data_IF_259289509922
#
_entry.id   IF_259289509922
#
_cell.length_a   1.000
_cell.length_b   1.000
_cell.length_c   1.000
_cell.angle_alpha   90.00
_cell.angle_beta   90.00
_cell.angle_gamma   90.00
#
_symmetry.space_group_name_H-M   'P 1'
#
loop_
_entity.id
_entity.type
_entity.pdbx_description
1 polymer ?
#
# COMPACT_ATOMS: atom_id res chain seq x y z
N UNK A 1 -3.16 1.51 -55.22
CA UNK A 1 -4.12 0.48 -54.51
C UNK A 1 -2.64 0.13 -52.93
N UNK A 2 -1.46 -0.30 -53.64
CA UNK A 2 -0.82 -0.95 -52.84
C UNK A 2 0.18 0.15 -51.93
N UNK A 3 -0.29 0.91 -51.69
CA UNK A 3 0.56 2.04 -50.86
C UNK A 3 -0.44 2.62 -50.34
N UNK A 4 -1.96 2.59 -50.09
CA UNK A 4 -2.70 2.86 -49.40
C UNK A 4 -2.79 1.46 -48.11
N UNK A 5 -2.31 0.35 -48.63
CA UNK A 5 -2.87 -1.04 -48.12
C UNK A 5 -1.47 -0.85 -46.92
N UNK A 6 -0.21 -0.38 -47.38
CA UNK A 6 1.06 -0.67 -46.84
C UNK A 6 0.63 1.07 -45.59
N UNK A 7 0.15 1.89 -45.81
CA UNK A 7 -0.22 3.28 -44.95
C UNK A 7 -1.21 2.61 -43.89
N UNK A 8 -2.26 2.10 -44.46
CA UNK A 8 -3.05 1.08 -43.15
C UNK A 8 -2.46 0.22 -42.69
N UNK A 9 -1.83 -0.79 -42.76
CA UNK A 9 -1.22 -1.31 -42.26
C UNK A 9 0.20 -0.48 -41.44
N UNK A 10 0.12 0.02 -41.40
CA UNK A 10 1.63 0.61 -40.46
C UNK A 10 0.61 1.21 -39.29
N UNK A 11 -0.34 2.49 -39.71
CA UNK A 11 -1.04 2.78 -38.79
C UNK A 11 -2.24 2.25 -38.18
N UNK A 12 -2.27 0.60 -38.34
CA UNK A 12 -3.01 -0.10 -37.20
C UNK A 12 -2.02 -0.71 -36.56
N UNK A 13 -0.88 -1.17 -36.65
CA UNK A 13 0.58 -1.62 -36.01
C UNK A 13 0.76 -0.19 -34.85
N UNK A 14 1.18 0.91 -35.58
CA UNK A 14 1.64 1.90 -34.19
C UNK A 14 0.04 2.31 -33.68
N UNK A 15 -0.92 2.26 -33.81
CA UNK A 15 -2.38 2.12 -32.93
C UNK A 15 -2.22 1.24 -31.91
N UNK A 16 -2.30 -0.50 -32.60
CA UNK A 16 -1.64 -1.19 -31.22
C UNK A 16 -1.05 -1.17 -30.55
N UNK A 17 0.34 -0.49 -30.83
CA UNK A 17 1.77 -0.29 -29.84
C UNK A 17 1.37 0.47 -28.90
N UNK A 18 0.77 1.46 -29.39
CA UNK A 18 0.48 2.76 -28.28
C UNK A 18 -1.09 1.94 -27.52
N UNK A 19 -1.77 1.47 -27.84
CA UNK A 19 -2.85 0.88 -27.00
C UNK A 19 -2.37 -0.08 -26.03
N UNK A 20 -1.65 -0.91 -26.30
CA UNK A 20 -0.64 -1.48 -25.20
C UNK A 20 0.64 -0.68 -24.41
N UNK A 21 1.02 0.39 -24.47
CA UNK A 21 1.99 0.75 -23.55
C UNK A 21 0.81 1.70 -23.18
N UNK A 22 -0.06 2.36 -23.19
CA UNK A 22 -1.39 2.88 -22.47
C UNK A 22 -1.52 1.59 -21.04
N UNK A 23 -2.02 0.63 -21.85
CA UNK A 23 -2.82 -0.31 -20.74
C UNK A 23 -1.54 -0.86 -20.29
N UNK A 24 -0.60 -0.99 -20.26
CA UNK A 24 0.84 -1.68 -19.37
C UNK A 24 0.84 -3.21 -19.75
N UNK A 25 0.11 -3.82 -20.49
CA UNK A 25 0.32 -5.21 -20.97
C UNK A 25 1.59 -5.69 -21.58
N UNK A 26 2.61 -4.40 -21.73
CA UNK A 26 3.84 -5.05 -22.43
C UNK A 26 4.73 -5.65 -21.16
N UNK A 27 5.32 -6.76 -21.54
CA UNK A 27 6.59 -7.64 -19.98
C UNK A 27 7.70 -6.55 -20.08
N UNK A 28 7.93 -6.93 -19.04
CA UNK A 28 9.50 -6.48 -19.39
C UNK A 28 9.25 -5.09 -18.28
N UNK A 29 7.75 -4.14 -18.49
CA UNK A 29 8.15 -2.76 -18.53
C UNK A 29 8.16 -2.64 -16.55
N UNK A 30 8.67 -1.70 -16.13
CA UNK A 30 7.99 -1.46 -14.45
C UNK A 30 6.73 -1.10 -14.60
N UNK A 31 5.88 -0.73 -15.29
CA UNK A 31 4.78 -0.06 -15.35
C UNK A 31 3.98 -2.07 -14.82
N UNK A 32 4.59 -2.53 -16.18
CA UNK A 32 3.85 -4.23 -16.27
C UNK A 32 4.42 -5.06 -15.01
N UNK A 33 5.33 -4.40 -13.85
CA UNK A 33 5.82 -5.36 -12.73
C UNK A 33 4.80 -4.93 -12.21
N UNK A 34 4.86 -3.57 -11.64
CA UNK A 34 3.80 -2.77 -10.72
C UNK A 34 2.57 -3.13 -10.77
N UNK A 35 2.32 -3.11 -11.86
CA UNK A 35 0.29 -4.01 -12.11
C UNK A 35 -0.14 -5.79 -11.59
N UNK A 36 1.28 -6.58 -12.34
CA UNK A 36 1.26 -7.70 -12.05
C UNK A 36 1.39 -7.74 -10.26
N UNK A 37 2.30 -7.17 -9.63
CA UNK A 37 2.78 -7.35 -7.96
C UNK A 37 1.46 -6.79 -7.09
N UNK A 38 0.93 -5.45 -7.59
CA UNK A 38 -0.39 -5.15 -7.05
C UNK A 38 -1.29 -6.08 -7.08
N UNK A 39 -1.49 -6.75 -8.26
CA UNK A 39 -2.89 -7.67 -8.10
C UNK A 39 -2.43 -8.64 -7.40
N UNK A 40 -0.59 -9.33 -7.08
CA UNK A 40 -0.40 -10.66 -6.12
C UNK A 40 -0.65 -9.88 -4.58
N UNK A 41 -0.45 -8.42 -4.28
CA UNK A 41 -0.77 -7.95 -3.19
C UNK A 41 -1.94 -8.12 -3.01
N UNK A 42 -3.06 -7.27 -3.72
CA UNK A 42 -4.20 -7.25 -3.29
C UNK A 42 -5.14 -8.80 -3.56
N UNK A 43 -4.75 -10.29 -3.69
CA UNK A 43 -5.06 -11.26 -3.61
C UNK A 43 -5.05 -11.53 -2.02
N UNK A 44 -4.24 -10.85 -1.42
CA UNK A 44 -4.20 -11.23 -0.16
C UNK A 44 -5.72 -10.85 0.73
N UNK A 45 -6.20 -9.69 0.18
CA UNK A 45 -7.18 -8.73 1.17
C UNK A 45 -8.26 -10.05 0.89
N UNK A 46 -9.11 -9.37 1.81
CA UNK A 46 -10.65 -10.24 2.29
C UNK A 46 -11.25 -9.99 0.89
N UNK A 47 -11.32 -8.84 0.04
CA UNK A 47 -11.91 -8.59 -0.94
C UNK A 47 -10.91 -7.69 -2.09
N UNK A 48 -10.34 -8.50 -2.99
CA UNK A 48 -8.97 -8.08 -3.83
C UNK A 48 -9.66 -6.81 -4.56
N UNK A 49 -11.04 -6.87 -5.17
CA UNK A 49 -11.50 -6.02 -5.64
C UNK A 49 -11.81 -4.23 -5.42
N UNK A 50 -11.69 -4.37 -4.01
CA UNK A 50 -11.66 -3.32 -3.01
C UNK A 50 -10.15 -3.02 -3.20
N UNK A 51 -9.19 -3.34 -3.58
CA UNK A 51 -8.02 -2.96 -3.35
C UNK A 51 -7.68 -1.63 -3.58
N UNK A 52 -7.05 -0.45 -3.08
CA UNK A 52 -6.64 0.91 -3.53
C UNK A 52 -5.52 1.15 -3.83
N UNK A 53 -4.46 1.65 -4.01
CA UNK A 53 -2.92 1.88 -4.05
C UNK A 53 -2.83 3.09 -4.12
N UNK A 54 -1.70 3.70 -3.55
CA UNK A 54 -0.92 4.87 -3.29
C UNK A 54 0.19 4.89 -3.11
N UNK A 55 1.25 5.87 -3.98
CA UNK A 55 2.79 6.03 -3.42
C UNK A 55 3.49 4.77 -3.79
N UNK A 56 2.69 4.37 -5.13
CA UNK A 56 3.39 2.68 -5.28
C UNK A 56 4.82 3.62 -6.05
N UNK A 57 5.73 2.50 -5.97
CA UNK A 57 7.22 2.74 -6.75
C UNK A 57 7.89 1.72 -6.30
N UNK A 58 9.30 1.52 -7.94
CA UNK A 58 9.83 0.72 -7.72
C UNK A 58 11.33 0.99 -6.89
N UNK A 59 11.20 0.40 -5.80
CA UNK A 59 12.57 0.75 -5.14
C UNK A 59 13.49 -0.42 -5.21
N UNK A 60 15.14 -0.16 -5.71
CA UNK A 60 16.10 -0.93 -5.55
C UNK A 60 17.15 -0.48 -4.69
N UNK A 61 17.67 -1.10 -3.65
CA UNK A 61 18.27 -1.21 -2.56
C UNK A 61 20.09 -0.90 -3.32
N UNK A 62 20.03 0.37 -2.78
CA UNK A 62 21.11 0.74 -3.55
C UNK A 62 22.71 0.74 -2.28
N UNK A 63 22.32 -0.32 -1.66
CA UNK A 63 23.45 -0.66 -0.55
C UNK A 63 23.93 -2.12 -0.88
N UNK A 64 23.04 -2.78 -1.76
CA UNK A 64 23.60 -4.36 -2.06
C UNK A 64 24.07 -4.38 -3.23
N UNK A 65 25.10 -5.23 -3.44
CA UNK A 65 25.94 -5.56 -4.78
C UNK A 65 24.84 -6.01 -5.50
N UNK A 66 23.95 -6.49 -4.79
CA UNK A 66 22.36 -7.71 -6.11
C UNK A 66 21.68 -6.67 -5.92
N UNK A 67 21.19 -6.10 -7.06
CA UNK A 67 20.29 -5.07 -7.32
C UNK A 67 18.79 -6.12 -7.13
N UNK A 68 18.57 -5.86 -5.70
CA UNK A 68 17.28 -6.40 -5.61
C UNK A 68 16.08 -5.59 -5.45
N UNK A 69 15.49 -5.53 -6.82
CA UNK A 69 14.24 -4.67 -6.98
C UNK A 69 12.81 -4.80 -6.25
N UNK A 70 12.19 -4.07 -5.78
CA UNK A 70 10.58 -4.48 -4.71
C UNK A 70 9.92 -3.44 -5.56
N UNK A 71 8.70 -3.90 -5.76
CA UNK A 71 7.37 -3.05 -5.91
C UNK A 71 7.24 -2.44 -4.16
N UNK A 72 7.05 -1.13 -3.78
CA UNK A 72 6.40 -0.78 -2.89
C UNK A 72 5.65 0.15 -2.72
N UNK A 73 4.48 0.39 -1.99
CA UNK A 73 3.58 1.10 -1.30
C UNK A 73 2.84 1.20 -0.58
N UNK A 74 1.34 1.69 -0.82
CA UNK A 74 0.41 1.51 0.62
C UNK A 74 -0.60 1.00 -0.13
N UNK A 75 -1.30 -0.05 0.71
CA UNK A 75 -2.36 -0.67 -0.16
C UNK A 75 -3.54 -0.22 0.82
N UNK A 76 -4.59 -0.24 0.69
CA UNK A 76 -6.19 -0.53 1.51
C UNK A 76 -7.23 -1.14 0.79
N UNK A 77 -8.12 -1.80 1.78
CA UNK A 77 -8.79 -2.70 1.34
C UNK A 77 -10.45 -2.70 2.45
N UNK A 78 -11.28 -3.25 1.87
CA UNK A 78 -12.58 -3.32 2.92
C UNK A 78 -12.12 -4.37 3.62
N UNK A 79 -12.28 -4.10 5.37
CA UNK A 79 -12.77 -5.36 6.22
C UNK A 79 -13.80 -5.90 5.75
N UNK A 80 -14.07 -7.11 6.58
CA UNK A 80 -15.33 -8.04 6.60
C UNK A 80 -16.45 -7.36 6.92
N UNK A 81 -16.53 -5.94 6.82
CA UNK A 81 -17.52 -5.39 7.66
C UNK A 81 -17.82 -4.22 6.31
N UNK A 82 -17.22 -4.40 5.48
CA UNK A 82 -17.49 -3.61 4.35
C UNK A 82 -16.83 -2.43 4.53
N UNK A 83 -15.93 -1.91 5.15
CA UNK A 83 -15.33 -0.67 5.29
C UNK A 83 -13.42 -0.46 4.80
N UNK A 84 -13.68 0.66 4.70
CA UNK A 84 -11.69 0.94 4.30
C UNK A 84 -11.30 1.43 5.69
N UNK A 85 -9.97 0.76 6.54
CA UNK A 85 -9.77 1.03 7.84
C UNK A 85 -8.53 1.80 7.37
N UNK A 86 -8.01 1.83 6.24
CA UNK A 86 -6.79 3.19 5.86
C UNK A 86 -5.84 2.24 5.38
N UNK A 87 -4.89 2.76 4.95
CA UNK A 87 -3.68 2.72 4.16
C UNK A 87 -2.30 2.10 5.07
N UNK A 88 -1.88 0.90 5.00
CA UNK A 88 -1.07 0.19 5.03
C UNK A 88 0.33 -0.19 4.34
N UNK A 89 1.29 0.05 4.65
CA UNK A 89 2.55 -0.22 4.05
C UNK A 89 2.93 -1.56 3.14
N UNK A 90 3.17 -1.69 2.27
CA UNK A 90 3.44 -2.88 1.72
C UNK A 90 4.30 -3.03 0.40
N UNK A 91 5.32 -4.05 0.31
CA UNK A 91 6.60 -4.26 -0.47
C UNK A 91 6.32 -5.46 -1.12
N UNK A 92 7.01 -5.93 -2.30
CA UNK A 92 6.52 -7.59 -2.80
C UNK A 92 8.30 -7.41 -3.94
N UNK A 93 8.76 -8.49 -3.65
CA UNK A 93 9.89 -8.45 -4.87
C UNK A 93 9.68 -8.67 -6.15
N UNK A 94 10.74 -8.34 -6.86
CA UNK A 94 10.51 -8.33 -8.15
C UNK A 94 10.03 -9.79 -9.04
N UNK A 95 10.58 -11.02 -8.20
CA UNK A 95 10.04 -11.89 -8.02
C UNK A 95 8.49 -12.52 -7.65
N UNK A 96 8.38 -11.61 -6.73
CA UNK A 96 7.05 -12.11 -5.59
C UNK A 96 7.24 -12.95 -4.80
N UNK A 97 8.25 -13.63 -4.66
CA UNK A 97 8.78 -14.91 -4.07
C UNK A 97 8.87 -14.27 -2.60
N UNK A 98 8.68 -13.50 -2.33
CA UNK A 98 8.85 -12.28 -0.96
C UNK A 98 7.81 -11.06 -1.09
N UNK A 99 7.01 -11.30 0.09
CA UNK A 99 6.51 -10.01 0.10
C UNK A 99 5.81 -9.90 1.46
N UNK A 100 5.23 -8.37 2.07
CA UNK A 100 4.93 -8.16 3.19
C UNK A 100 3.95 -7.04 3.10
N UNK A 101 2.93 -7.09 4.20
CA UNK A 101 1.81 -5.87 4.31
C UNK A 101 1.81 -5.63 5.64
N UNK A 102 1.87 -4.59 5.76
CA UNK A 102 2.15 -4.00 7.52
C UNK A 102 0.53 -4.69 7.90
N UNK A 103 1.16 -5.48 8.79
CA UNK A 103 -0.14 -6.32 9.96
C UNK A 103 -0.61 -5.05 11.21
N UNK A 104 0.22 -4.38 11.04
CA UNK A 104 0.19 -3.24 12.20
C UNK A 104 -1.48 -2.20 12.57
N UNK A 105 -2.26 -2.92 13.04
CA UNK A 105 -3.84 -2.11 13.17
C UNK A 105 -3.29 -0.86 13.85
N UNK A 106 -3.82 -0.10 13.05
CA UNK A 106 -3.72 1.26 13.98
C UNK A 106 -4.82 1.68 14.11
N UNK A 107 -5.03 1.98 15.70
CA UNK A 107 -6.06 2.50 16.44
C UNK A 107 -6.65 3.46 15.47
N UNK A 108 -8.20 3.10 14.98
CA UNK A 108 -9.52 4.06 14.48
C UNK A 108 -9.40 5.25 15.51
N UNK A 109 -10.47 6.41 15.23
CA UNK A 109 -10.58 7.37 16.02
C UNK A 109 -11.76 7.11 16.36
N UNK A 110 -12.35 6.06 16.66
CA UNK A 110 -13.85 5.44 17.18
C UNK A 110 -12.84 4.90 18.27
N UNK A 111 -12.14 3.76 18.81
CA UNK A 111 -11.35 3.39 19.27
C UNK A 111 -10.50 4.18 20.83
N UNK A 112 -9.75 5.58 20.14
CA UNK A 112 -9.61 6.51 20.65
C UNK A 112 -10.56 7.34 21.66
N UNK A 113 -11.72 7.65 20.62
CA UNK A 113 -12.61 8.40 21.17
C UNK A 113 -13.88 7.51 22.47
N UNK A 114 -13.31 6.22 21.79
CA UNK A 114 -14.44 5.48 23.37
C UNK A 114 -13.12 5.38 24.45
N UNK A 115 -11.82 4.97 24.36
CA UNK A 115 -10.76 5.15 25.26
C UNK A 115 -10.90 6.23 25.81
N UNK A 116 -10.76 7.53 25.47
CA UNK A 116 -11.00 8.93 25.94
C UNK A 116 -12.18 8.78 26.79
N UNK A 117 -13.36 8.84 25.77
CA UNK A 117 -14.54 8.48 27.09
C UNK A 117 -14.49 7.64 28.57
N UNK A 118 -13.85 6.84 28.27
CA UNK A 118 -14.11 5.40 29.44
C UNK A 118 -12.65 6.28 30.51
N UNK A 119 -11.20 6.61 29.78
CA UNK A 119 -10.56 7.92 30.84
C UNK A 119 -11.35 8.90 31.71
N UNK A 120 -12.46 9.85 30.96
CA UNK A 120 -13.08 10.92 31.55
C UNK A 120 -14.26 10.27 32.81
N UNK A 121 -14.64 9.20 32.21
CA UNK A 121 -15.92 8.34 33.40
C UNK A 121 -14.72 8.02 34.47
N UNK A 122 -14.19 7.18 34.23
CA UNK A 122 -13.40 6.57 35.11
C UNK A 122 -12.76 7.72 36.20
N UNK A 123 -11.84 9.19 35.72
CA UNK A 123 -11.76 10.25 36.32
C UNK A 123 -12.79 10.93 37.24
N UNK A 124 -13.77 11.07 36.62
CA UNK A 124 -15.43 11.70 37.15
C UNK A 124 -15.88 9.91 38.48
N UNK A 125 -15.61 9.36 37.92
CA UNK A 125 -15.88 8.36 39.19
C UNK A 125 -15.21 7.97 40.26
N UNK A 126 -13.78 8.50 40.43
CA UNK A 126 -12.84 7.91 40.98
C UNK A 126 -12.57 6.50 41.06
N UNK A 127 -12.88 5.81 40.60
CA UNK A 127 -11.96 4.42 40.39
C UNK A 127 -11.97 4.40 38.75
N UNK A 128 -10.39 3.31 39.20
CA UNK A 128 -10.28 2.82 38.00
C UNK A 128 -9.72 3.47 36.64
N UNK A 129 -9.50 4.91 37.52
CA UNK A 129 -8.83 6.36 36.01
C UNK A 129 -7.42 5.85 35.66
N UNK A 130 -6.46 5.30 36.72
CA UNK A 130 -5.29 4.93 35.93
C UNK A 130 -4.81 3.95 34.76
N UNK A 131 -5.85 2.79 35.29
CA UNK A 131 -5.82 1.55 33.92
C UNK A 131 -6.94 2.01 32.03
N UNK A 132 -8.02 2.94 32.97
CA UNK A 132 -8.69 3.60 31.77
C UNK A 132 -7.68 4.60 30.64
N UNK A 133 -7.28 5.40 31.75
CA UNK A 133 -6.50 6.71 31.00
C UNK A 133 -5.08 5.59 30.68
N UNK A 134 -4.31 5.31 30.60
CA UNK A 134 -3.25 4.33 30.60
C UNK A 134 -3.48 3.96 29.35
N UNK A 135 -4.42 3.16 29.22
CA UNK A 135 -5.26 2.43 28.01
C UNK A 135 -5.02 3.02 26.95
N UNK A 136 -6.00 4.40 26.68
CA UNK A 136 -6.31 5.60 26.12
C UNK A 136 -4.50 6.01 25.49
N UNK A 137 -3.63 6.16 26.22
CA UNK A 137 -2.56 6.52 25.70
C UNK A 137 -1.06 5.47 24.95
N UNK A 138 -1.63 4.15 25.76
CA UNK A 138 -1.39 3.18 24.81
C UNK A 138 -1.75 3.31 23.19
N UNK A 139 -3.44 3.42 23.09
CA UNK A 139 -3.57 3.67 21.74
C UNK A 139 -2.98 4.91 20.75
N UNK A 140 -3.13 5.92 21.64
CA UNK A 140 -2.83 7.17 21.17
C UNK A 140 -0.95 7.35 20.55
N UNK A 141 -0.11 6.02 21.27
CA UNK A 141 1.15 5.95 21.11
C UNK A 141 1.32 5.05 19.90
N UNK A 142 0.50 3.79 20.07
CA UNK A 142 0.25 2.80 18.58
C UNK A 142 0.34 3.56 17.37
N UNK A 143 -1.11 4.59 17.46
CA UNK A 143 -1.47 5.73 16.79
C UNK A 143 -0.56 6.16 15.98
N UNK A 144 0.42 7.26 16.51
CA UNK A 144 1.45 7.65 16.14
C UNK A 144 2.64 7.33 15.63
N UNK A 145 2.67 5.89 16.17
CA UNK A 145 3.79 4.95 15.80
C UNK A 145 3.92 4.36 14.94
N UNK A 146 2.55 3.82 14.53
CA UNK A 146 2.29 3.52 13.00
C UNK A 146 2.31 4.86 11.54
N UNK A 147 2.07 5.93 11.93
CA UNK A 147 1.85 7.41 11.35
C UNK A 147 3.74 7.57 11.32
N UNK A 148 4.54 7.38 11.81
CA UNK A 148 5.82 7.25 11.78
C UNK A 148 5.96 6.65 11.16
N UNK A 149 5.96 5.16 11.24
CA UNK A 149 6.61 4.17 10.01
C UNK A 149 5.96 4.30 9.01
N UNK A 150 4.69 4.78 8.45
CA UNK A 150 3.92 5.11 7.28
C UNK A 150 4.96 6.56 7.09
N UNK A 151 5.47 7.60 7.34
CA UNK A 151 6.06 8.14 6.84
C UNK A 151 7.72 7.85 6.31
N UNK A 152 8.24 7.25 7.21
CA UNK A 152 9.59 6.68 7.11
C UNK A 152 9.71 5.52 6.21
N UNK A 153 8.34 5.03 5.60
CA UNK A 153 8.28 3.83 4.64
C UNK A 153 8.43 4.73 3.52
N UNK A 154 7.55 5.33 2.90
CA UNK A 154 7.52 6.06 1.74
C UNK A 154 8.93 6.96 1.22
N UNK A 155 9.71 7.28 2.55
CA UNK A 155 10.90 7.78 2.35
C UNK A 155 12.00 6.50 1.81
N UNK A 156 11.89 5.47 2.59
CA UNK A 156 12.62 4.47 2.45
C UNK A 156 12.37 3.51 0.50
N UNK A 157 10.81 3.72 0.57
CA UNK A 157 10.18 2.98 -0.63
C UNK A 157 10.70 4.02 -2.00
N UNK A 158 10.82 5.66 -1.59
CA UNK A 158 11.25 6.59 -2.58
C UNK A 158 12.35 6.71 -3.33
N UNK A 159 13.40 6.42 -1.89
CA UNK A 159 14.94 6.92 -2.11
C UNK A 159 15.35 5.35 -2.53
N UNK A 160 15.05 4.30 -2.96
CA UNK A 160 15.99 3.32 -2.50
C UNK A 160 16.65 2.74 -1.76
N UNK A 161 16.00 3.17 -0.63
CA UNK A 161 16.96 2.82 0.87
C UNK A 161 16.82 1.11 1.04
N UNK A 162 17.24 0.34 1.83
CA UNK A 162 16.76 -1.02 1.94
C UNK A 162 15.89 -0.94 2.77
N UNK A 163 14.51 -1.48 2.59
CA UNK A 163 13.50 -2.21 2.93
C UNK A 163 13.14 -2.94 3.92
#
# INVERSE_FOLDING_TARGET
MMKYMVAAGVAIALALAGLGFLLGWIPGTDRHLIEIRKAQVAASLVDPASAQFRHVAISIDKRSTIKNRWVCGEINGKNRMGAYAGFTPFYISEDGASGWISQRDRPDDEQIDDADRRCTEAVRSGYGYRYACERKDELVEKRNAFDREIVAFREACSNGLAL
#
